data_IF_761261228268
#
_entry.id   IF_761261228268
#
_cell.length_a   1.000
_cell.length_b   1.000
_cell.length_c   1.000
_cell.angle_alpha   90.00
_cell.angle_beta   90.00
_cell.angle_gamma   90.00
#
_symmetry.space_group_name_H-M   'P 1'
#
loop_
_entity.id
_entity.type
_entity.pdbx_description
1 polymer ?
#
# COMPACT_ATOMS: atom_id res chain seq x y z
N UNK A 1 -3.47 -79.05 14.91
CA UNK A 1 -2.87 -78.14 14.58
C UNK A 1 -3.38 -77.11 13.71
N UNK A 2 -4.59 -76.64 13.96
CA UNK A 2 -5.63 -75.43 13.30
C UNK A 2 -4.84 -73.88 13.23
N UNK A 3 -3.92 -73.28 12.85
CA UNK A 3 -3.24 -72.62 13.09
C UNK A 3 -2.63 -71.79 11.27
N UNK A 4 -3.85 -71.00 10.62
CA UNK A 4 -3.45 -70.82 9.67
C UNK A 4 -4.84 -69.43 9.26
N UNK A 5 -5.87 -69.58 9.95
CA UNK A 5 -6.67 -68.76 9.35
C UNK A 5 -7.08 -67.55 10.59
N UNK A 6 -6.98 -67.85 11.98
CA UNK A 6 -6.76 -67.30 12.84
C UNK A 6 -5.63 -65.87 12.85
N UNK A 7 -4.81 -66.20 12.46
CA UNK A 7 -3.31 -65.11 12.51
C UNK A 7 -3.62 -64.10 11.20
N UNK A 8 -4.28 -64.85 10.44
CA UNK A 8 -4.79 -63.96 8.97
C UNK A 8 -5.58 -63.21 9.20
N UNK A 9 -6.76 -63.05 9.72
CA UNK A 9 -7.77 -62.16 10.06
C UNK A 9 -6.51 -61.00 11.08
N UNK A 10 -6.20 -61.70 11.95
CA UNK A 10 -5.57 -60.67 13.42
C UNK A 10 -4.58 -59.22 12.69
N UNK A 11 -3.74 -60.17 11.22
CA UNK A 11 -2.82 -59.79 10.89
C UNK A 11 -3.20 -58.65 9.98
N UNK A 12 -4.58 -58.79 9.23
CA UNK A 12 -5.85 -58.33 8.54
C UNK A 12 -5.83 -56.92 9.34
N UNK A 13 -6.66 -57.18 10.67
CA UNK A 13 -6.88 -56.20 11.43
C UNK A 13 -6.20 -55.63 12.22
N UNK A 14 -4.87 -55.78 12.53
CA UNK A 14 -3.94 -54.97 12.58
C UNK A 14 -3.70 -54.18 11.45
N UNK A 15 -3.29 -54.54 10.24
CA UNK A 15 -3.01 -53.23 9.17
C UNK A 15 -4.07 -52.70 8.79
N UNK A 16 -4.91 -53.14 9.15
CA UNK A 16 -6.85 -51.87 8.61
C UNK A 16 -6.53 -51.07 9.42
N UNK A 17 -6.44 -51.36 11.18
CA UNK A 17 -6.15 -50.28 12.08
C UNK A 17 -4.91 -49.40 11.73
N UNK A 18 -4.20 -49.87 11.57
CA UNK A 18 -2.79 -49.03 11.19
C UNK A 18 -3.06 -47.94 10.27
N UNK A 19 -3.42 -48.85 9.17
CA UNK A 19 -4.28 -47.72 7.99
C UNK A 19 -5.31 -46.86 8.23
N UNK A 20 -6.02 -47.30 8.96
CA UNK A 20 -7.13 -46.23 9.52
C UNK A 20 -6.44 -45.28 10.66
N UNK A 21 -5.61 -45.42 11.27
CA UNK A 21 -4.57 -44.56 11.98
C UNK A 21 -4.19 -43.64 11.39
N UNK A 22 -3.01 -43.81 10.48
CA UNK A 22 -2.61 -43.40 9.32
C UNK A 22 -3.27 -42.02 8.87
N UNK A 23 -4.59 -42.85 8.54
CA UNK A 23 -5.65 -41.50 7.53
C UNK A 23 -6.29 -40.81 8.56
N UNK A 24 -5.93 -41.35 9.63
CA UNK A 24 -6.71 -40.30 10.26
C UNK A 24 -5.63 -39.20 10.74
N UNK A 25 -4.61 -39.18 10.77
CA UNK A 25 -3.15 -38.42 10.94
C UNK A 25 -3.02 -37.70 9.60
N UNK A 26 -3.16 -38.09 8.62
CA UNK A 26 -2.77 -37.35 7.64
C UNK A 26 -3.79 -36.50 6.82
N UNK A 27 -4.97 -36.87 7.08
CA UNK A 27 -6.31 -35.90 7.07
C UNK A 27 -5.92 -34.53 8.11
N UNK A 28 -5.29 -35.07 8.61
CA UNK A 28 -5.33 -33.67 9.80
C UNK A 28 -4.57 -32.79 9.53
N UNK A 29 -3.23 -33.39 9.13
CA UNK A 29 -1.84 -32.79 8.80
C UNK A 29 -2.02 -32.35 7.14
N UNK A 30 -2.56 -32.46 6.74
CA UNK A 30 -3.65 -32.07 5.41
C UNK A 30 -3.97 -30.83 5.52
N UNK A 31 -5.11 -31.28 6.54
CA UNK A 31 -5.93 -29.87 6.56
C UNK A 31 -4.88 -28.30 7.31
N UNK A 32 -4.33 -28.98 8.47
CA UNK A 32 -4.00 -28.41 8.74
C UNK A 32 -2.40 -27.13 7.60
N UNK A 33 -2.25 -28.15 7.22
CA UNK A 33 -0.89 -27.57 5.73
C UNK A 33 -2.12 -26.50 4.61
N UNK A 34 -3.21 -26.91 4.52
CA UNK A 34 -4.12 -26.07 3.75
C UNK A 34 -4.63 -24.91 4.59
N UNK A 35 -4.84 -24.70 5.99
CA UNK A 35 -5.52 -23.73 6.61
C UNK A 35 -4.43 -22.66 6.70
N UNK A 36 -3.13 -23.33 6.68
CA UNK A 36 -1.94 -22.28 6.66
C UNK A 36 -1.56 -22.13 5.43
N UNK A 37 -2.07 -22.44 4.24
CA UNK A 37 -1.91 -22.05 2.72
C UNK A 37 -2.65 -20.68 2.51
N UNK A 38 -3.98 -21.06 3.42
CA UNK A 38 -5.09 -20.45 3.01
C UNK A 38 -4.79 -18.75 4.14
N UNK A 39 -4.28 -19.03 4.98
CA UNK A 39 -4.21 -17.90 6.13
C UNK A 39 -3.14 -17.21 5.80
N UNK A 40 -1.60 -17.74 5.22
CA UNK A 40 -0.48 -16.68 4.19
C UNK A 40 -1.43 -16.14 3.02
N UNK A 41 -2.03 -16.90 2.13
CA UNK A 41 -2.70 -16.16 1.35
C UNK A 41 -3.79 -14.67 1.34
N UNK A 42 -4.38 -15.04 2.79
CA UNK A 42 -5.71 -14.27 3.33
C UNK A 42 -4.74 -12.76 3.49
N UNK A 43 -3.25 -13.47 4.58
CA UNK A 43 -2.56 -11.86 5.02
C UNK A 43 -2.00 -11.57 3.33
N UNK A 44 -1.04 -11.66 2.85
CA UNK A 44 -0.67 -11.43 1.41
C UNK A 44 -1.44 -10.34 0.91
N UNK A 45 -3.13 -11.08 0.72
CA UNK A 45 -3.80 -10.13 -0.25
C UNK A 45 -4.21 -8.64 1.13
N UNK A 46 -4.20 -9.07 2.32
CA UNK A 46 -4.64 -7.88 3.02
C UNK A 46 -2.77 -6.69 3.04
N UNK A 47 -1.97 -7.20 2.76
CA UNK A 47 -0.91 -6.57 2.78
C UNK A 47 -0.78 -5.84 1.20
N UNK A 48 -1.69 -6.65 0.62
CA UNK A 48 -1.54 -6.05 -1.09
C UNK A 48 -3.15 -4.47 -0.97
N UNK A 49 -3.43 -5.33 -0.52
CA UNK A 49 -4.56 -3.80 0.04
C UNK A 49 -4.22 -2.45 0.49
N UNK A 50 -3.84 -3.30 1.47
CA UNK A 50 -3.02 -1.63 2.55
C UNK A 50 -1.66 -1.21 1.70
N UNK A 51 -0.86 -1.95 0.84
CA UNK A 51 -0.33 -1.21 -0.11
C UNK A 51 -0.88 -0.02 -1.11
N UNK A 52 -1.44 -0.71 -1.86
CA UNK A 52 -3.10 -0.20 -2.81
C UNK A 52 -3.08 1.11 -2.23
N UNK A 53 -4.04 0.90 -1.33
CA UNK A 53 -4.44 2.57 -0.66
C UNK A 53 -2.95 3.19 -0.42
N UNK A 54 -2.23 2.66 0.30
CA UNK A 54 -0.66 3.82 0.12
C UNK A 54 -0.40 4.85 -1.01
N UNK A 55 -0.25 3.71 -2.19
CA UNK A 55 -0.39 3.88 -3.67
C UNK A 55 -1.23 5.04 -3.40
N UNK A 56 -2.46 4.92 -3.56
CA UNK A 56 -3.52 5.93 -4.32
C UNK A 56 -3.32 7.36 -3.32
N UNK A 57 -3.02 6.92 -2.45
CA UNK A 57 -2.88 8.09 -1.33
C UNK A 57 -1.97 9.16 -1.68
N UNK A 58 -0.52 8.71 -2.25
CA UNK A 58 0.83 8.98 -3.07
C UNK A 58 0.45 9.77 -4.09
N UNK A 59 -0.14 8.84 -4.85
CA UNK A 59 -0.64 9.52 -6.02
C UNK A 59 -1.36 10.65 -6.44
N UNK A 60 -2.85 10.49 -5.49
CA UNK A 60 -3.50 11.55 -4.86
C UNK A 60 -2.48 13.23 -4.53
N UNK A 61 -2.00 12.75 -3.65
CA UNK A 61 -0.58 13.32 -3.24
C UNK A 61 -0.10 14.07 -4.63
N UNK A 62 0.72 13.76 -5.54
CA UNK A 62 1.00 13.95 -6.52
C UNK A 62 0.58 14.45 -7.13
N UNK A 63 -1.14 14.07 -7.79
CA UNK A 63 -2.09 15.10 -8.22
C UNK A 63 -2.16 16.37 -8.08
N UNK A 64 -2.50 16.46 -6.51
CA UNK A 64 -2.76 18.00 -6.11
C UNK A 64 -1.50 18.95 -6.25
N UNK A 65 -0.91 18.30 -5.63
CA UNK A 65 0.94 19.21 -5.98
C UNK A 65 1.22 19.24 -7.68
N UNK A 66 1.21 18.38 -8.28
CA UNK A 66 1.38 19.16 -9.93
C UNK A 66 -0.02 19.72 -10.18
N UNK A 67 -1.28 19.92 -9.98
CA UNK A 67 -2.15 20.73 -10.58
C UNK A 67 -2.19 22.30 -9.98
N UNK A 68 -1.49 22.41 -8.68
CA UNK A 68 -0.93 23.47 -8.01
C UNK A 68 -0.32 24.14 -8.82
N UNK A 69 0.67 23.37 -9.23
CA UNK A 69 2.44 23.77 -10.02
C UNK A 69 1.89 24.02 -11.54
N UNK A 70 1.31 23.73 -11.76
CA UNK A 70 0.52 23.95 -13.51
C UNK A 70 -0.27 25.09 -13.28
N UNK A 71 -1.26 25.32 -11.90
CA UNK A 71 -1.96 26.29 -12.27
C UNK A 71 -0.57 27.73 -11.92
N UNK A 72 0.04 27.66 -10.68
CA UNK A 72 1.29 28.29 -10.32
C UNK A 72 2.12 28.81 -11.54
N UNK A 73 2.53 27.78 -12.59
CA UNK A 73 3.47 27.86 -13.54
C UNK A 73 2.85 28.55 -14.73
N UNK A 74 1.07 28.79 -15.04
CA UNK A 74 1.17 29.50 -16.43
C UNK A 74 0.05 30.51 -16.18
N UNK A 75 0.77 31.90 -17.01
CA UNK A 75 1.50 33.15 -16.99
C UNK A 75 0.07 33.54 -17.28
N UNK A 76 -0.67 32.89 -18.37
CA UNK A 76 -2.24 32.81 -18.68
C UNK A 76 -3.02 33.33 -17.76
N UNK A 77 -3.05 32.46 -16.60
CA UNK A 77 -3.71 32.08 -15.47
C UNK A 77 -3.11 33.14 -14.33
N UNK A 78 -4.27 34.02 -13.78
CA UNK A 78 -4.57 34.90 -12.64
C UNK A 78 -4.66 33.65 -11.28
N UNK A 79 -3.71 33.72 -10.61
CA UNK A 79 -3.43 33.27 -9.42
C UNK A 79 -4.37 33.86 -8.13
N UNK A 80 -5.70 33.91 -8.21
CA UNK A 80 -6.65 34.44 -7.75
C UNK A 80 -6.99 33.66 -5.72
N UNK A 81 -6.81 34.34 -4.92
CA UNK A 81 -7.12 34.20 -3.67
C UNK A 81 -8.08 32.83 -3.65
N UNK A 82 -8.99 32.95 -3.92
CA UNK A 82 -9.76 31.87 -3.82
C UNK A 82 -9.86 30.56 -4.33
N UNK A 83 -8.53 30.55 -5.62
CA UNK A 83 -8.58 29.45 -6.38
C UNK A 83 -6.98 29.21 -5.20
N UNK A 84 -6.22 30.07 -4.61
CA UNK A 84 -5.18 29.33 -3.68
C UNK A 84 -5.66 29.08 -2.21
N UNK A 85 -6.91 29.37 -1.73
CA UNK A 85 -7.33 28.82 -0.45
C UNK A 85 -7.98 27.34 -0.36
N UNK A 86 -8.39 27.24 -2.41
CA UNK A 86 -9.28 25.88 -2.64
C UNK A 86 -7.76 24.73 -2.57
N UNK A 87 -6.91 25.36 -3.45
CA UNK A 87 -5.41 24.42 -3.24
C UNK A 87 -4.89 24.09 -1.98
N UNK A 88 -5.15 25.22 -1.04
CA UNK A 88 -4.93 24.92 0.39
C UNK A 88 -5.56 24.05 1.10
N UNK A 89 -6.81 23.90 1.49
CA UNK A 89 -8.02 22.88 1.15
C UNK A 89 -7.41 21.72 0.83
N UNK A 90 -7.49 21.39 -0.69
CA UNK A 90 -7.06 19.85 -1.30
C UNK A 90 -5.63 19.44 -0.45
N UNK A 91 -4.82 20.71 -0.73
CA UNK A 91 -3.05 20.29 -0.23
C UNK A 91 -3.13 19.57 1.79
N UNK A 92 -4.57 20.23 2.44
CA UNK A 92 -4.42 20.03 3.74
C UNK A 92 -5.60 18.60 3.86
N UNK A 93 -6.61 18.72 3.21
CA UNK A 93 -7.02 17.15 2.81
C UNK A 93 -6.19 15.83 2.87
N UNK A 94 -5.66 16.25 1.86
CA UNK A 94 -4.83 15.07 1.19
C UNK A 94 -3.55 14.65 2.43
N UNK A 95 -2.88 15.89 3.11
CA UNK A 95 -2.03 15.63 4.38
C UNK A 95 -2.59 14.89 5.20
N UNK A 96 -3.90 15.05 5.59
CA UNK A 96 -4.34 14.52 6.57
C UNK A 96 -4.97 13.15 6.37
N UNK A 97 -5.67 13.08 5.39
CA UNK A 97 -5.83 11.63 4.86
C UNK A 97 -4.71 10.50 4.66
N UNK A 98 -3.75 11.34 4.21
CA UNK A 98 -2.02 10.38 4.44
C UNK A 98 -1.79 10.05 5.38
N UNK A 99 -1.86 11.21 6.55
CA UNK A 99 -1.19 10.96 7.89
C UNK A 99 -2.30 9.71 8.91
N UNK A 100 -3.69 9.78 8.45
CA UNK A 100 -4.66 8.48 9.13
C UNK A 100 -4.09 7.24 8.60
N UNK A 101 -3.07 7.25 7.69
CA UNK A 101 -2.58 5.77 7.35
C UNK A 101 -1.75 5.27 8.77
N UNK A 102 -2.01 3.92 9.00
CA UNK A 102 -0.88 3.48 9.94
C UNK A 102 0.67 3.23 9.15
N UNK A 103 1.56 3.36 9.78
CA UNK A 103 2.56 3.26 9.27
C UNK A 103 3.27 1.45 9.53
N UNK A 104 2.85 1.24 10.66
CA UNK A 104 2.52 -0.27 11.41
C UNK A 104 2.22 -1.36 10.74
N UNK A 105 1.08 -1.02 9.89
CA UNK A 105 0.18 -1.61 9.03
C UNK A 105 1.32 -1.81 7.48
N UNK A 106 2.02 -0.89 7.21
CA UNK A 106 2.62 -1.11 6.08
C UNK A 106 3.51 -2.73 5.84
N UNK A 107 3.02 -3.15 4.57
CA UNK A 107 4.06 -4.76 4.98
C UNK A 107 5.12 -4.91 4.43
N UNK A 108 6.21 -3.64 4.08
CA UNK A 108 7.44 -3.78 3.68
C UNK A 108 8.09 -2.27 4.86
N UNK A 109 9.48 -2.24 5.17
CA UNK A 109 10.10 -1.13 5.31
C UNK A 109 10.29 0.01 4.65
N UNK A 110 10.32 -0.45 3.46
CA UNK A 110 10.28 0.56 2.05
C UNK A 110 8.87 1.47 1.93
N UNK A 111 8.19 0.59 1.68
CA UNK A 111 6.83 1.03 1.71
C UNK A 111 6.46 1.97 3.07
N UNK A 112 6.94 1.56 3.78
CA UNK A 112 6.92 2.67 5.15
C UNK A 112 7.55 3.52 4.83
N UNK A 113 8.80 3.66 4.16
CA UNK A 113 9.77 4.93 4.50
C UNK A 113 9.62 5.57 3.00
N UNK A 114 9.13 5.21 1.86
CA UNK A 114 8.31 5.94 0.88
C UNK A 114 6.97 6.86 1.59
N UNK A 115 6.13 6.12 2.33
CA UNK A 115 4.67 6.90 2.76
C UNK A 115 5.46 7.89 3.70
N UNK A 116 6.32 7.79 4.54
CA UNK A 116 7.06 8.94 5.24
C UNK A 116 7.90 9.97 4.39
N UNK A 117 8.06 9.60 3.40
CA UNK A 117 8.55 10.79 2.60
C UNK A 117 8.00 11.54 2.28
N UNK A 118 7.01 10.34 1.14
CA UNK A 118 5.74 11.46 0.93
C UNK A 118 4.95 12.32 1.46
N UNK A 119 4.69 12.01 2.75
CA UNK A 119 4.38 12.77 3.58
C UNK A 119 5.05 13.75 4.07
N UNK A 120 6.64 14.06 4.30
CA UNK A 120 7.34 15.13 4.82
C UNK A 120 7.22 15.94 3.44
N UNK A 121 7.37 15.47 2.36
CA UNK A 121 6.98 16.33 0.74
C UNK A 121 6.14 17.21 0.70
N UNK A 122 5.16 16.75 0.89
CA UNK A 122 3.03 16.93 1.21
C UNK A 122 3.22 17.59 2.02
N UNK A 123 3.87 17.95 3.24
CA UNK A 123 3.26 18.62 4.38
C UNK A 123 4.44 20.45 4.06
N UNK A 124 5.68 19.83 3.35
CA UNK A 124 6.70 20.86 2.95
C UNK A 124 5.71 21.93 1.93
N UNK A 125 5.37 20.96 0.78
CA UNK A 125 4.24 21.66 0.06
C UNK A 125 2.86 22.47 0.32
N UNK A 126 2.77 21.45 1.48
CA UNK A 126 1.48 22.37 2.23
C UNK A 126 1.94 23.36 2.75
N UNK A 127 3.21 23.62 3.77
CA UNK A 127 3.70 24.65 4.25
C UNK A 127 3.80 26.07 3.10
N UNK A 128 4.36 25.69 2.00
CA UNK A 128 4.60 26.90 0.80
C UNK A 128 2.89 27.09 0.54
N UNK A 129 2.25 26.26 -0.11
CA UNK A 129 0.96 26.59 0.01
C UNK A 129 0.12 27.48 0.87
N UNK A 130 0.74 27.68 1.78
CA UNK A 130 0.12 28.17 2.77
C UNK A 130 0.87 29.73 3.13
N UNK A 131 1.64 29.96 2.20
CA UNK A 131 2.37 31.20 2.30
C UNK A 131 1.13 32.10 1.85
N UNK A 132 0.90 33.61 2.69
CA UNK A 132 0.12 34.84 1.82
C UNK A 132 1.06 35.19 0.94
N UNK A 133 0.18 35.76 -0.16
CA UNK A 133 0.99 36.55 -1.63
C UNK A 133 0.06 37.89 -1.34
N UNK A 134 0.88 39.21 -1.45
CA UNK A 134 0.52 40.38 -1.54
C UNK A 134 -0.36 40.84 -2.33
N UNK A 135 -0.74 40.32 -3.46
CA UNK A 135 -1.30 40.83 -4.76
C UNK A 135 -1.66 39.16 -5.65
N UNK A 136 -3.12 39.32 -6.22
CA UNK A 136 -3.32 38.72 -7.18
C UNK A 136 -2.25 39.15 -8.36
N UNK A 137 -1.81 37.93 -9.30
CA UNK A 137 -0.94 38.22 -10.54
C UNK A 137 -1.06 36.77 -11.05
N UNK A 138 -0.39 36.76 -12.73
CA UNK A 138 -0.19 35.62 -13.45
C UNK A 138 0.54 34.99 -12.47
N UNK A 139 0.20 33.42 -12.79
CA UNK A 139 1.60 32.49 -12.70
C UNK A 139 3.00 32.83 -13.08
N UNK A 140 3.68 32.36 -12.52
CA UNK A 140 5.66 32.42 -12.87
C UNK A 140 6.09 31.18 -13.29
N UNK A 141 6.79 31.18 -14.47
CA UNK A 141 7.15 29.77 -14.49
C UNK A 141 8.65 28.97 -12.83
N UNK A 142 9.36 30.53 -12.21
CA UNK A 142 9.89 30.16 -10.87
C UNK A 142 8.87 29.49 -10.12
N UNK A 143 7.88 30.18 -9.91
CA UNK A 143 6.65 29.96 -8.80
C UNK A 143 6.22 27.94 -9.52
N UNK A 144 5.86 27.88 -10.66
CA UNK A 144 5.77 26.83 -10.94
C UNK A 144 6.92 25.41 -10.52
N UNK A 145 7.88 25.65 -10.93
CA UNK A 145 9.50 24.83 -10.76
C UNK A 145 9.55 24.43 -9.93
N UNK A 146 9.40 25.02 -8.63
CA UNK A 146 9.44 24.77 -6.92
C UNK A 146 8.14 23.46 -7.03
N UNK A 147 7.00 23.69 -7.46
CA UNK A 147 6.22 22.54 -7.32
C UNK A 147 6.35 21.52 -8.18
N UNK A 148 6.74 21.75 -9.45
CA UNK A 148 7.67 20.32 -10.09
C UNK A 148 8.22 19.45 -9.14
N UNK A 149 9.41 20.14 -8.74
CA UNK A 149 10.32 19.73 -7.54
C UNK A 149 9.36 18.42 -6.51
N UNK A 150 8.53 19.45 -5.78
CA UNK A 150 7.81 18.65 -5.00
C UNK A 150 7.21 16.80 -5.87
N UNK A 151 6.31 17.75 -6.46
CA UNK A 151 5.72 16.78 -7.76
C UNK A 151 6.43 15.41 -7.93
N UNK A 152 7.66 15.44 -8.86
CA UNK A 152 8.73 14.64 -8.94
C UNK A 152 8.98 13.81 -7.63
N UNK A 153 9.08 14.21 -6.46
CA UNK A 153 9.43 13.43 -5.59
C UNK A 153 8.63 12.26 -4.79
N UNK A 154 7.47 13.39 -5.09
CA UNK A 154 6.04 12.74 -4.92
C UNK A 154 5.46 11.57 -6.06
N UNK A 155 5.73 11.30 -7.46
CA UNK A 155 6.28 10.90 -8.50
C UNK A 155 7.11 9.26 -8.22
N UNK A 156 8.50 9.77 -7.79
CA UNK A 156 9.19 8.99 -7.26
C UNK A 156 8.81 7.43 -6.49
N UNK A 157 8.00 8.24 -4.93
CA UNK A 157 7.75 7.91 -3.95
C UNK A 157 6.44 6.66 -4.42
N UNK A 158 5.63 6.95 -5.31
CA UNK A 158 4.32 6.47 -5.77
C UNK A 158 4.96 4.99 -6.69
N UNK A 159 5.80 5.86 -7.99
CA UNK A 159 6.78 4.41 -8.46
C UNK A 159 7.43 3.33 -7.43
N UNK A 160 8.11 3.71 -6.64
CA UNK A 160 8.54 3.15 -5.81
C UNK A 160 7.46 1.66 -4.78
N UNK A 161 6.21 2.62 -4.13
CA UNK A 161 5.16 1.89 -3.93
C UNK A 161 4.86 0.78 -4.99
N UNK A 162 4.14 1.25 -6.30
CA UNK A 162 4.10 0.50 -7.31
C UNK A 162 4.99 -0.75 -7.23
N UNK A 163 6.13 -0.61 -7.14
CA UNK A 163 6.93 -1.50 -7.62
C UNK A 163 7.15 -2.84 -6.15
N UNK A 164 6.63 -2.72 -4.99
CA UNK A 164 6.45 -3.11 -4.05
C UNK A 164 5.42 -3.95 -4.39
N UNK A 165 4.47 -3.38 -4.64
CA UNK A 165 2.84 -4.02 -4.74
C UNK A 165 3.24 -5.02 -5.71
N UNK A 166 3.76 -4.94 -7.13
CA UNK A 166 4.13 -5.87 -7.83
C UNK A 166 4.70 -7.13 -7.69
N UNK A 167 6.01 -6.22 -6.77
CA UNK A 167 6.80 -7.60 -6.26
C UNK A 167 6.32 -8.62 -5.05
N UNK A 168 5.21 -8.42 -4.22
CA UNK A 168 4.41 -8.66 -3.62
C UNK A 168 3.72 -9.70 -4.47
N UNK A 169 3.16 -9.39 -5.51
CA UNK A 169 2.42 -10.43 -6.09
C UNK A 169 2.63 -11.34 -7.44
N UNK A 170 4.24 -11.24 -7.16
CA UNK A 170 4.77 -12.13 -7.74
C UNK A 170 5.25 -13.07 -6.99
N UNK A 171 5.03 -13.25 -5.61
CA UNK A 171 5.40 -14.04 -4.27
C UNK A 171 4.41 -14.85 -4.07
#
# INVERSE_FOLDING_TARGET
MSWHHADWLSFAQAVASTVAIAGAFGVVFLQHHLEGKRRKAAEREEARRVLRIAVAFTNKAWTVVKSVGELRGNAELTDREIDRLKQRSDLNQVLEAMNGLPIHILPTAVAAEQVIRARSELAAACFEGGKRRDVDGPGTQEAGAMWAKWAARLADATEKLRAEDEQLASQ
#
